data_IF_985322129502
#
_entry.id   IF_985322129502
#
_cell.length_a   1.000
_cell.length_b   1.000
_cell.length_c   1.000
_cell.angle_alpha   90.00
_cell.angle_beta   90.00
_cell.angle_gamma   90.00
#
_symmetry.space_group_name_H-M   'P 1'
#
loop_
_entity.id
_entity.type
_entity.pdbx_description
1 polymer ?
#
# COMPACT_ATOMS: atom_id res chain seq x y z
N UNK A 1 -2.43 21.71 -25.07
CA UNK A 1 -2.39 21.51 -23.82
C UNK A 1 -3.84 20.03 -24.06
N UNK A 2 -3.28 18.96 -23.48
CA UNK A 2 -4.02 17.64 -23.37
C UNK A 2 -4.66 17.45 -22.66
N UNK A 3 -5.98 17.85 -22.58
CA UNK A 3 -7.25 16.79 -21.71
C UNK A 3 -6.50 15.78 -20.75
N UNK A 4 -6.17 16.27 -19.54
CA UNK A 4 -6.05 14.41 -18.97
C UNK A 4 -6.86 13.58 -19.06
N UNK A 5 -6.95 12.45 -19.53
CA UNK A 5 -7.61 11.32 -20.11
C UNK A 5 -8.24 11.24 -18.42
N UNK A 6 -9.34 11.06 -17.62
CA UNK A 6 -9.47 10.26 -16.44
C UNK A 6 -9.45 8.92 -16.70
N UNK A 7 -8.55 8.44 -16.62
CA UNK A 7 -8.20 7.14 -16.83
C UNK A 7 -8.57 6.52 -15.40
N UNK A 8 -9.28 5.42 -15.57
CA UNK A 8 -9.81 5.23 -14.32
C UNK A 8 -8.37 4.03 -13.89
N UNK A 9 -8.47 3.98 -12.61
CA UNK A 9 -7.73 2.95 -11.86
C UNK A 9 -7.54 1.54 -12.09
N UNK A 10 -6.72 0.35 -12.84
CA UNK A 10 -6.66 -0.49 -13.44
C UNK A 10 -6.32 -1.45 -12.49
N UNK A 11 -5.41 -1.23 -10.94
CA UNK A 11 -4.96 -2.02 -10.24
C UNK A 11 -4.80 -1.59 -9.40
N UNK A 12 -5.26 -1.92 -8.11
CA UNK A 12 -4.86 -1.28 -6.26
C UNK A 12 -3.44 -2.46 -6.01
N UNK A 13 -2.45 -1.54 -5.41
CA UNK A 13 -0.99 -2.82 -4.79
C UNK A 13 -1.44 -1.52 -2.88
N UNK A 14 -1.40 -2.63 -2.13
CA UNK A 14 -1.73 -2.29 -1.07
C UNK A 14 0.04 -2.33 -0.16
N UNK A 15 0.26 -1.51 0.06
CA UNK A 15 1.46 -1.46 0.35
C UNK A 15 1.43 -1.55 2.45
N UNK A 16 2.34 -1.57 2.82
CA UNK A 16 2.81 -1.89 4.67
C UNK A 16 4.53 -2.21 4.56
N UNK A 17 4.63 -1.01 5.43
CA UNK A 17 6.13 -1.00 5.89
C UNK A 17 6.16 -1.40 7.54
N UNK A 18 7.16 -2.21 7.40
CA UNK A 18 7.88 -2.21 8.74
C UNK A 18 9.13 -1.13 9.05
N UNK A 19 9.15 -0.56 9.95
CA UNK A 19 10.85 0.45 10.37
C UNK A 19 11.22 0.46 11.49
N UNK A 20 12.40 0.78 11.53
CA UNK A 20 13.11 0.71 12.86
C UNK A 20 12.75 2.25 13.43
N UNK A 21 12.55 2.22 14.74
CA UNK A 21 11.90 2.95 15.46
C UNK A 21 12.33 4.43 14.99
N UNK A 22 11.24 5.78 15.40
CA UNK A 22 11.53 7.14 15.22
C UNK A 22 12.02 7.31 16.55
N UNK A 23 13.43 7.71 16.14
CA UNK A 23 14.55 8.34 17.33
C UNK A 23 13.94 9.89 17.90
N UNK A 24 13.23 10.37 17.22
CA UNK A 24 12.13 11.55 16.89
C UNK A 24 12.81 12.39 15.73
N UNK A 25 13.68 11.83 14.95
CA UNK A 25 14.22 12.30 13.38
C UNK A 25 13.73 11.42 12.60
N UNK A 26 12.93 11.93 11.48
CA UNK A 26 12.29 11.29 10.30
C UNK A 26 13.33 10.42 9.40
N UNK A 27 14.64 11.24 9.30
CA UNK A 27 15.74 10.68 8.32
C UNK A 27 16.31 9.68 9.00
N UNK A 28 16.34 9.37 10.19
CA UNK A 28 17.05 8.14 10.78
C UNK A 28 15.75 7.02 10.77
N UNK A 29 15.11 7.07 10.00
CA UNK A 29 13.99 5.88 9.86
C UNK A 29 14.46 4.95 8.46
N UNK A 30 14.84 3.71 9.10
CA UNK A 30 15.16 2.40 7.95
C UNK A 30 14.18 1.50 8.27
N UNK A 31 13.66 0.80 6.68
CA UNK A 31 12.76 -0.29 6.46
C UNK A 31 13.66 -1.45 6.79
N UNK A 32 12.82 -2.31 7.53
CA UNK A 32 12.82 -4.12 7.95
C UNK A 32 12.09 -4.62 7.06
N UNK A 33 11.48 -4.82 6.55
CA UNK A 33 10.30 -5.34 6.10
C UNK A 33 9.56 -4.27 5.40
N UNK A 34 9.39 -4.83 3.75
CA UNK A 34 8.46 -4.09 2.50
C UNK A 34 7.51 -5.20 2.08
N UNK A 35 6.05 -5.21 2.49
CA UNK A 35 5.04 -5.94 1.63
C UNK A 35 4.07 -4.72 0.43
N UNK A 36 3.61 -6.12 -0.40
CA UNK A 36 2.91 -5.42 -1.12
C UNK A 36 1.73 -6.65 -1.89
N UNK A 37 0.50 -6.57 -1.97
CA UNK A 37 -0.22 -7.10 -2.25
C UNK A 37 -1.13 -6.27 -3.26
N UNK A 38 -0.94 -6.62 -4.68
CA UNK A 38 -1.02 -6.20 -5.92
C UNK A 38 -2.55 -6.82 -6.80
N UNK A 39 -3.83 -6.29 -6.60
CA UNK A 39 -4.66 -6.75 -7.53
C UNK A 39 -5.80 -6.13 -8.20
N UNK A 40 -6.35 -6.73 -9.66
CA UNK A 40 -6.64 -5.87 -10.49
C UNK A 40 -8.03 -5.20 -10.07
N UNK A 41 -8.60 -3.83 -10.18
CA UNK A 41 -9.94 -3.09 -9.75
C UNK A 41 -10.67 -3.88 -10.24
N UNK A 42 -11.02 -4.92 -11.43
CA UNK A 42 -12.21 -5.52 -11.18
C UNK A 42 -12.57 -6.51 -10.47
N UNK A 43 -11.84 -6.67 -9.59
CA UNK A 43 -11.93 -7.89 -8.06
C UNK A 43 -12.58 -7.22 -6.95
N UNK A 44 -12.21 -5.68 -6.85
CA UNK A 44 -13.33 -5.17 -6.01
C UNK A 44 -14.98 -5.03 -6.98
N UNK A 45 -15.42 -5.44 -8.04
CA UNK A 45 -16.44 -5.42 -8.33
C UNK A 45 -17.50 -6.52 -8.20
N UNK A 46 -16.94 -7.37 -7.40
CA UNK A 46 -17.66 -8.24 -6.91
C UNK A 46 -18.98 -7.71 -5.84
N UNK A 47 -19.90 -8.54 -6.08
CA UNK A 47 -21.16 -8.40 -5.05
C UNK A 47 -20.83 -8.44 -3.95
N UNK A 48 -21.07 -7.16 -3.16
CA UNK A 48 -21.13 -6.73 -1.82
C UNK A 48 -21.21 -7.52 -0.77
N UNK A 49 -19.94 -8.16 -0.08
CA UNK A 49 -20.67 -8.88 1.48
C UNK A 49 -21.24 -8.36 1.74
N UNK A 50 -22.77 -9.61 2.08
CA UNK A 50 -23.64 -9.06 3.06
C UNK A 50 -23.51 -8.73 4.09
N UNK A 51 -22.66 -7.77 5.42
CA UNK A 51 -22.43 -7.42 6.77
C UNK A 51 -23.85 -7.10 6.71
N UNK A 52 -24.65 -7.97 8.06
CA UNK A 52 -25.75 -7.75 8.59
C UNK A 52 -24.98 -7.62 10.04
N UNK A 53 -26.04 -7.03 10.93
CA UNK A 53 -25.19 -6.68 12.17
C UNK A 53 -25.00 -7.84 13.49
N UNK A 54 -25.63 -9.33 12.76
CA UNK A 54 -25.16 -9.81 13.46
C UNK A 54 -24.30 -11.00 12.21
N UNK A 55 -23.66 -10.58 11.28
CA UNK A 55 -22.72 -11.18 10.99
C UNK A 55 -21.76 -11.25 11.75
N UNK A 56 -20.82 -12.49 11.76
CA UNK A 56 -19.27 -12.50 12.42
C UNK A 56 -18.95 -11.73 11.39
N UNK A 57 -17.59 -11.00 11.45
CA UNK A 57 -16.75 -9.88 10.88
C UNK A 57 -16.62 -11.41 9.72
N UNK A 58 -17.43 -11.11 8.42
CA UNK A 58 -16.96 -11.89 7.21
C UNK A 58 -15.63 -11.37 6.22
N UNK A 59 -14.84 -11.45 6.94
CA UNK A 59 -13.25 -11.01 6.30
C UNK A 59 -13.72 -11.09 4.87
N UNK A 60 -13.42 -10.04 3.63
CA UNK A 60 -13.40 -10.57 2.85
C UNK A 60 -12.36 -11.50 2.04
N UNK A 61 -12.60 -12.68 1.16
CA UNK A 61 -11.86 -13.39 0.58
C UNK A 61 -11.08 -12.47 0.03
N UNK A 62 -9.49 -12.57 0.04
CA UNK A 62 -8.47 -12.21 -1.01
C UNK A 62 -9.20 -12.11 -2.51
N UNK A 63 -8.48 -11.41 -2.90
CA UNK A 63 -8.03 -11.64 -4.74
C UNK A 63 -8.17 -12.73 -5.33
N UNK A 64 -8.70 -12.83 -6.28
CA UNK A 64 -8.21 -14.40 -6.91
C UNK A 64 -7.05 -13.88 -7.38
N UNK A 65 -6.57 -12.76 -7.88
CA UNK A 65 -5.83 -12.28 -8.90
C UNK A 65 -4.63 -11.86 -8.35
N UNK A 66 -4.07 -12.05 -7.18
CA UNK A 66 -3.31 -11.15 -5.86
C UNK A 66 -2.07 -11.75 -6.27
N UNK A 67 -1.19 -10.77 -6.48
CA UNK A 67 0.17 -10.31 -6.63
C UNK A 67 0.96 -10.40 -5.18
N UNK A 68 1.77 -10.99 -4.86
CA UNK A 68 2.48 -10.47 -3.36
C UNK A 68 3.92 -10.11 -3.96
N UNK A 69 4.95 -9.42 -3.33
CA UNK A 69 6.24 -9.21 -3.11
C UNK A 69 6.20 -8.56 -1.55
N UNK A 70 6.73 -9.52 -1.00
CA UNK A 70 7.53 -8.64 0.21
C UNK A 70 8.87 -8.93 0.21
N UNK A 71 9.75 -8.21 1.05
CA UNK A 71 11.14 -8.18 0.97
C UNK A 71 11.74 -8.12 2.72
N UNK A 72 12.20 -8.53 2.72
CA UNK A 72 13.42 -8.61 3.86
C UNK A 72 14.24 -7.55 4.01
N UNK A 73 14.53 -6.46 4.64
CA UNK A 73 15.76 -5.69 4.38
C UNK A 73 16.28 -5.26 5.63
N UNK A 74 18.01 -5.23 5.39
CA UNK A 74 18.66 -4.91 6.36
C UNK A 74 18.47 -3.50 6.31
N UNK A 75 18.17 -3.18 7.65
CA UNK A 75 17.99 -1.80 7.70
C UNK A 75 19.71 -1.32 8.11
N UNK A 76 20.65 -1.93 7.95
CA UNK A 76 21.86 -1.06 8.17
C UNK A 76 22.05 0.10 9.19
N UNK A 77 21.39 -0.25 10.50
CA UNK A 77 21.35 0.57 11.73
C UNK A 77 20.47 0.01 12.71
N UNK A 78 21.01 -0.02 13.94
CA UNK A 78 20.37 -0.57 15.07
C UNK A 78 18.81 -0.51 15.21
N UNK A 79 17.75 -1.84 15.14
CA UNK A 79 16.81 -1.90 15.71
C UNK A 79 16.73 -1.99 17.45
N UNK A 80 16.02 -0.52 18.01
CA UNK A 80 15.96 -0.71 18.91
C UNK A 80 14.91 -1.98 19.92
N UNK A 81 15.03 -2.35 20.67
CA UNK A 81 14.01 -3.52 21.52
C UNK A 81 12.67 -3.02 21.25
N UNK A 82 11.86 -1.73 21.77
CA UNK A 82 10.47 -1.40 20.39
C UNK A 82 9.84 -1.88 19.40
N UNK A 83 11.37 -1.21 18.59
CA UNK A 83 10.95 -2.16 17.37
C UNK A 83 10.30 -3.44 17.13
N UNK A 84 11.62 -4.18 17.80
CA UNK A 84 11.18 -5.92 18.06
C UNK A 84 10.15 -6.37 18.77
N UNK A 85 9.72 -5.29 19.99
CA UNK A 85 8.48 -6.06 20.45
C UNK A 85 7.57 -5.33 19.72
N UNK A 86 7.49 -4.95 18.50
CA UNK A 86 6.15 -4.25 17.63
C UNK A 86 6.16 -5.65 16.40
N UNK A 87 7.81 -5.89 15.65
CA UNK A 87 7.34 -6.32 14.62
C UNK A 87 8.13 -7.72 14.41
N UNK A 88 8.55 -8.12 15.62
CA UNK A 88 9.66 -9.36 15.43
C UNK A 88 10.82 -9.52 14.84
N UNK A 89 11.11 -8.42 14.70
CA UNK A 89 12.50 -8.10 13.20
C UNK A 89 13.64 -8.22 14.49
N UNK A 90 15.24 -8.20 14.34
CA UNK A 90 16.08 -7.59 15.03
C UNK A 90 17.24 -7.70 13.98
N UNK A 91 18.28 -6.83 14.86
CA UNK A 91 19.69 -6.77 13.79
C UNK A 91 20.23 -8.67 13.49
N UNK A 92 20.30 -9.56 14.39
CA UNK A 92 20.85 -10.66 14.52
C UNK A 92 19.98 -11.47 12.99
N UNK A 93 18.90 -11.47 13.51
CA UNK A 93 17.50 -11.80 11.72
C UNK A 93 17.84 -11.26 10.94
N UNK A 94 18.22 -10.35 10.73
CA UNK A 94 18.86 -9.28 9.39
C UNK A 94 19.84 -9.08 9.07
N UNK A 95 20.96 -9.65 9.87
CA UNK A 95 22.27 -9.25 9.27
C UNK A 95 22.88 -9.86 7.78
N UNK A 96 22.43 -10.78 7.26
CA UNK A 96 22.53 -11.20 6.34
C UNK A 96 21.67 -11.19 4.71
N UNK A 97 20.88 -10.45 5.28
CA UNK A 97 19.60 -9.93 4.31
C UNK A 97 20.30 -8.30 3.81
N UNK A 98 19.98 -8.41 2.71
CA UNK A 98 20.25 -7.45 1.33
C UNK A 98 19.70 -5.41 2.29
N UNK A 99 20.35 -5.00 1.88
CA UNK A 99 19.80 -3.79 2.45
C UNK A 99 18.87 -2.85 1.31
N UNK A 100 18.86 -2.07 1.14
CA UNK A 100 18.02 -1.23 0.43
C UNK A 100 18.73 -0.57 -0.84
N UNK A 101 18.83 -1.51 -1.93
CA UNK A 101 19.73 -1.17 -3.06
C UNK A 101 18.94 -0.80 -4.25
N UNK A 102 19.71 -0.57 -5.24
CA UNK A 102 18.97 -0.75 -6.86
C UNK A 102 18.58 -1.77 -7.20
N UNK A 103 18.52 -2.98 -6.72
CA UNK A 103 18.06 -4.39 -7.10
C UNK A 103 16.54 -3.97 -6.57
N UNK A 104 17.01 -3.91 -5.24
CA UNK A 104 15.49 -3.57 -4.15
C UNK A 104 14.49 -2.86 -5.28
N UNK A 105 15.47 -1.57 -5.49
CA UNK A 105 14.26 -0.70 -5.83
C UNK A 105 13.49 -1.18 -7.57
N UNK A 106 14.57 -2.03 -8.01
CA UNK A 106 14.14 -2.61 -9.30
C UNK A 106 13.10 -3.52 -8.94
N UNK A 107 13.26 -4.33 -8.56
CA UNK A 107 11.99 -5.48 -8.20
C UNK A 107 11.06 -4.83 -7.84
N UNK A 108 10.78 -3.72 -7.01
CA UNK A 108 9.51 -2.70 -6.80
C UNK A 108 9.23 -3.07 -7.88
N UNK A 109 9.77 -2.12 -8.82
CA UNK A 109 9.38 -1.38 -9.97
C UNK A 109 8.56 -2.18 -11.02
N UNK A 110 9.31 -3.43 -11.25
CA UNK A 110 9.12 -4.39 -12.04
C UNK A 110 7.55 -5.14 -11.87
N UNK A 111 7.52 -5.34 -10.51
CA UNK A 111 6.34 -5.90 -9.48
C UNK A 111 4.96 -4.71 -9.97
N UNK A 112 5.47 -3.48 -10.28
CA UNK A 112 4.68 -2.35 -10.24
C UNK A 112 3.87 -2.63 -11.65
N UNK A 113 5.17 -2.27 -12.48
CA UNK A 113 4.97 -2.67 -14.25
C UNK A 113 4.25 -3.54 -14.40
N UNK A 114 4.46 -5.15 -14.09
CA UNK A 114 3.59 -6.26 -14.06
C UNK A 114 2.40 -6.14 -13.88
N UNK A 115 1.64 -5.24 -13.61
CA UNK A 115 0.18 -4.87 -13.32
C UNK A 115 -0.70 -3.91 -14.24
N UNK A 116 -1.91 -3.98 -14.72
CA UNK A 116 -2.73 -3.60 -15.41
C UNK A 116 -2.77 -1.79 -14.96
N UNK A 117 -2.47 -0.68 -16.16
CA UNK A 117 -2.05 0.43 -15.33
C UNK A 117 -3.51 1.28 -16.12
N UNK A 118 -3.95 2.09 -15.13
CA UNK A 118 -2.61 2.73 -13.94
C UNK A 118 -2.75 2.07 -12.53
N UNK A 119 -1.74 2.12 -11.83
CA UNK A 119 -2.19 1.42 -10.62
C UNK A 119 -1.88 2.76 -9.15
N UNK A 120 -2.84 2.13 -8.47
CA UNK A 120 -3.03 2.91 -7.33
C UNK A 120 -2.50 2.12 -6.27
N UNK A 121 -1.26 2.66 -5.46
CA UNK A 121 -0.83 2.36 -4.03
C UNK A 121 -1.90 2.43 -3.02
N UNK A 122 -1.92 2.11 -2.23
CA UNK A 122 -2.95 1.95 -1.20
C UNK A 122 -2.03 1.67 0.26
N UNK A 123 -2.10 2.71 0.82
CA UNK A 123 -1.30 2.63 2.61
C UNK A 123 -1.72 3.61 4.02
N UNK A 124 -2.41 2.60 5.00
CA UNK A 124 -2.97 3.69 5.98
C UNK A 124 -2.13 4.27 7.01
N UNK A 125 -2.44 5.10 6.77
CA UNK A 125 -1.72 6.95 6.68
C UNK A 125 -0.33 6.88 6.49
N UNK A 126 -0.52 6.47 4.84
CA UNK A 126 0.74 6.50 3.66
C UNK A 126 1.38 8.06 3.70
N UNK A 127 0.18 8.83 3.62
CA UNK A 127 0.80 10.28 3.27
C UNK A 127 1.60 10.68 4.05
N UNK A 128 1.91 10.00 5.27
CA UNK A 128 2.60 10.71 6.95
C UNK A 128 3.54 9.81 7.26
N UNK A 129 3.74 8.68 6.50
CA UNK A 129 4.53 7.81 6.78
C UNK A 129 4.96 6.81 5.53
N UNK A 130 4.36 5.72 4.73
CA UNK A 130 4.64 4.45 3.70
C UNK A 130 5.28 5.78 2.43
N UNK A 131 4.47 6.17 2.21
CA UNK A 131 5.03 6.66 1.00
C UNK A 131 5.92 7.78 1.05
N UNK A 132 6.18 8.59 2.24
CA UNK A 132 7.14 9.23 2.25
C UNK A 132 8.52 9.09 2.40
N UNK A 133 8.41 7.47 2.72
CA UNK A 133 9.60 6.15 3.73
C UNK A 133 9.99 5.85 2.13
N UNK A 134 9.27 5.20 1.66
CA UNK A 134 9.63 4.48 0.21
C UNK A 134 9.95 5.79 -1.15
N UNK A 135 9.24 7.33 -0.91
CA UNK A 135 10.07 8.10 -1.68
C UNK A 135 11.82 8.52 -1.67
N UNK A 136 11.78 8.68 0.18
CA UNK A 136 12.88 9.12 0.60
C UNK A 136 14.09 7.80 -0.18
N UNK A 137 13.41 6.52 0.25
CA UNK A 137 14.59 5.30 -0.30
C UNK A 137 14.92 5.68 -1.96
N UNK A 138 13.80 5.36 -2.62
CA UNK A 138 14.63 5.96 -4.02
C UNK A 138 15.08 6.78 -4.40
N UNK A 139 15.05 8.34 -3.60
CA UNK A 139 15.67 9.50 -3.81
C UNK A 139 17.34 9.44 -3.39
N UNK A 140 17.89 8.47 -2.50
CA UNK A 140 19.06 7.90 -2.05
C UNK A 140 19.83 7.32 -3.14
N UNK A 141 18.78 6.48 -4.33
CA UNK A 141 19.07 5.97 -5.08
C UNK A 141 18.97 6.48 -6.13
N UNK A 142 18.39 7.63 -6.32
CA UNK A 142 18.88 8.52 -7.80
C UNK A 142 17.48 8.20 -8.68
N UNK A 143 16.73 7.02 -8.15
CA UNK A 143 15.57 6.46 -9.04
C UNK A 143 13.97 6.89 -8.51
N UNK A 144 13.34 7.04 -9.81
CA UNK A 144 11.84 7.06 -9.39
C UNK A 144 10.91 5.91 -9.34
N UNK A 145 9.55 5.96 -9.22
CA UNK A 145 8.62 5.30 -9.76
C UNK A 145 8.16 5.45 -10.51
N UNK A 146 7.54 4.50 -11.32
CA UNK A 146 6.96 5.12 -12.34
C UNK A 146 5.59 6.23 -12.76
N UNK A 147 5.88 6.72 -13.65
CA UNK A 147 5.05 8.25 -13.28
C UNK A 147 3.81 7.45 -13.77
N UNK A 148 3.22 6.67 -13.83
CA UNK A 148 1.68 6.37 -13.51
C UNK A 148 1.31 5.78 -12.99
N UNK A 149 1.63 5.98 -11.36
CA UNK A 149 1.19 5.17 -10.17
C UNK A 149 0.63 6.44 -9.43
N UNK A 150 -0.39 6.43 -8.57
CA UNK A 150 -1.00 6.89 -8.10
C UNK A 150 -1.30 7.08 -7.20
N UNK A 151 -1.47 7.37 -5.58
CA UNK A 151 -1.42 6.68 -4.17
C UNK A 151 -2.84 7.28 -3.78
N UNK A 152 -3.00 6.70 -2.36
CA UNK A 152 -4.28 6.84 -1.52
C UNK A 152 -3.98 6.48 -0.02
N UNK A 153 -4.19 7.24 0.43
CA UNK A 153 -4.40 7.01 2.18
C UNK A 153 -5.63 6.52 2.85
N UNK A 154 -4.99 4.93 2.94
CA UNK A 154 -6.93 4.41 3.71
C UNK A 154 -7.27 5.01 4.17
N UNK A 155 -6.88 5.71 5.47
CA UNK A 155 -7.11 6.39 6.53
C UNK A 155 -7.80 7.50 6.44
N UNK A 156 -7.76 7.83 5.15
CA UNK A 156 -8.76 9.14 4.66
C UNK A 156 -9.84 8.48 4.07
N UNK A 157 -9.20 7.72 3.51
CA UNK A 157 -10.51 6.99 2.32
C UNK A 157 -11.43 6.45 3.45
N UNK A 158 -11.36 5.36 4.20
CA UNK A 158 -12.34 4.93 5.49
C UNK A 158 -12.51 6.02 6.24
N UNK A 159 -12.38 7.50 6.47
CA UNK A 159 -12.82 8.44 7.11
C UNK A 159 -14.07 8.49 6.24
N UNK A 160 -13.92 8.96 4.96
CA UNK A 160 -14.96 9.51 3.95
C UNK A 160 -16.13 8.44 3.22
N UNK A 161 -15.75 7.08 3.69
CA UNK A 161 -16.85 6.11 3.23
C UNK A 161 -17.82 5.88 4.67
N UNK A 162 -16.92 6.24 5.85
CA UNK A 162 -17.90 5.85 6.94
C UNK A 162 -18.59 7.01 7.90
N UNK A 163 -18.24 8.34 7.13
CA UNK A 163 -19.17 10.15 7.45
C UNK A 163 -19.95 10.02 6.12
N UNK A 164 -19.92 9.52 5.00
CA UNK A 164 -21.05 9.10 3.91
C UNK A 164 -22.24 8.86 3.87
N UNK A 165 -23.03 9.66 4.62
CA UNK A 165 -24.94 9.02 5.16
C UNK A 165 -25.37 8.21 3.70
N UNK A 166 -25.36 8.69 2.86
CA UNK A 166 -25.77 8.01 0.94
C UNK A 166 -24.97 6.31 1.75
N UNK A 167 -23.75 6.32 1.55
CA UNK A 167 -23.16 5.08 1.82
C UNK A 167 -23.22 4.55 2.60
N UNK A 168 -24.25 4.83 3.86
CA UNK A 168 -24.46 4.07 5.33
C UNK A 168 -25.90 3.68 5.25
N UNK A 169 -27.06 4.70 4.24
CA UNK A 169 -28.23 4.00 4.14
C UNK A 169 -27.97 2.91 3.12
N UNK A 170 -27.75 2.90 2.20
CA UNK A 170 -27.23 1.90 1.24
C UNK A 170 -28.02 0.63 1.23
N UNK A 171 -28.71 0.09 1.38
CA UNK A 171 -28.37 -1.98 1.58
C UNK A 171 -27.62 -1.85 -0.05
N UNK A 172 -26.38 -2.46 0.44
CA UNK A 172 -25.55 -3.29 -0.46
C UNK A 172 -24.65 -2.58 -1.06
N UNK A 173 -24.60 -1.55 -1.15
CA UNK A 173 -23.27 -0.87 -1.46
C UNK A 173 -23.31 -0.45 -3.02
N UNK A 174 -24.59 -0.51 -3.90
CA UNK A 174 -24.38 -0.61 -5.54
C UNK A 174 -23.83 0.80 -5.82
N UNK A 175 -23.16 0.80 -6.66
CA UNK A 175 -23.33 2.39 -7.44
C UNK A 175 -23.57 2.01 -8.93
N UNK A 176 -24.78 2.66 -9.32
CA UNK A 176 -25.08 2.83 -10.64
C UNK A 176 -23.72 3.45 -11.22
N UNK A 177 -23.43 3.33 -12.39
CA UNK A 177 -22.36 3.76 -12.72
C UNK A 177 -22.81 5.25 -13.54
N UNK A 178 -21.65 6.55 -12.81
CA UNK A 178 -22.50 8.07 -13.23
C UNK A 178 -22.23 8.11 -14.67
N UNK A 179 -23.67 8.02 -15.37
CA UNK A 179 -23.50 8.22 -16.87
C UNK A 179 -23.10 9.93 -16.53
N UNK A 180 -22.03 9.39 -17.86
CA UNK A 180 -21.04 10.93 -17.97
C UNK A 180 -22.57 11.72 -19.07
N UNK A 181 -22.53 12.80 -18.28
CA UNK A 181 -23.04 13.51 -18.81
C UNK A 181 -22.54 15.06 -19.63
#
# INVERSE_FOLDING_TARGET
MSKTENRRIESFVVLDLEASTYDGNSRNLSVMELTMYGFPAKDLLTDPIKVTKTSEMCLPPPSPNLNKLTLIINPTKIIYPKSTAFTGLDNYMLEYESHFDENCARLIVSFLNRLPQPVCLVAHNGDSHDFLIVKNMFNKLSMQLPNNIHYVDSLHAFRVIDFDHTFQKRPNGKYPPKRSI
#
